data_IF_824854571178
#
_entry.id   IF_824854571178
#
_cell.length_a   1.000
_cell.length_b   1.000
_cell.length_c   1.000
_cell.angle_alpha   90.00
_cell.angle_beta   90.00
_cell.angle_gamma   90.00
#
_symmetry.space_group_name_H-M   'P 1'
#
loop_
_entity.id
_entity.type
_entity.pdbx_description
1 polymer ?
#
# COMPACT_ATOMS: atom_id res chain seq x y z
N UNK A 1 11.90 11.76 8.77
CA UNK A 1 12.65 10.84 7.66
C UNK A 1 11.59 9.88 6.98
N UNK A 2 10.93 10.33 5.73
CA UNK A 2 9.90 9.56 5.09
C UNK A 2 10.95 8.40 4.37
N UNK A 3 10.27 7.16 4.06
CA UNK A 3 10.82 5.81 3.85
C UNK A 3 9.24 5.22 3.28
N UNK A 4 9.28 5.17 2.24
CA UNK A 4 8.26 4.51 1.40
C UNK A 4 9.07 3.58 0.22
N UNK A 5 7.97 2.25 0.50
CA UNK A 5 8.32 1.10 -0.57
C UNK A 5 7.18 0.82 -1.36
N UNK A 6 6.65 1.18 -2.44
CA UNK A 6 4.97 1.19 -2.89
C UNK A 6 5.45 0.23 -4.30
N UNK A 7 5.22 -0.78 -4.36
CA UNK A 7 4.59 -1.95 -5.54
C UNK A 7 3.40 -2.49 -6.09
N UNK A 8 3.22 -2.64 -7.60
CA UNK A 8 1.87 -3.08 -7.31
C UNK A 8 1.67 -4.83 -7.01
N UNK A 9 2.68 -5.67 -6.89
CA UNK A 9 2.48 -6.79 -6.79
C UNK A 9 4.10 -7.18 -5.89
N UNK A 10 3.98 -7.45 -4.34
CA UNK A 10 5.06 -7.90 -3.31
C UNK A 10 6.21 -8.53 -3.81
N UNK A 11 5.13 -10.08 -3.81
CA UNK A 11 6.11 -11.32 -4.06
C UNK A 11 6.76 -10.89 -5.50
N UNK A 12 6.30 -10.13 -6.69
CA UNK A 12 6.99 -9.62 -7.92
C UNK A 12 7.82 -9.13 -7.72
N UNK A 13 8.06 -8.21 -6.10
CA UNK A 13 9.41 -7.42 -6.28
C UNK A 13 10.25 -7.57 -5.18
N UNK A 14 10.31 -9.23 -4.25
CA UNK A 14 10.47 -9.51 -3.54
C UNK A 14 12.63 -9.08 -3.65
N UNK A 15 13.17 -9.18 -4.81
CA UNK A 15 14.43 -8.94 -4.46
C UNK A 15 14.79 -7.27 -4.41
N UNK A 16 13.80 -6.78 -4.79
CA UNK A 16 13.77 -5.27 -5.26
C UNK A 16 13.81 -4.74 -3.48
N UNK A 17 12.99 -5.40 -2.45
CA UNK A 17 12.54 -5.14 -1.31
C UNK A 17 13.67 -6.01 -0.18
N UNK A 18 14.25 -6.95 -0.88
CA UNK A 18 15.65 -7.51 -0.16
C UNK A 18 16.50 -6.72 -0.18
N UNK A 19 17.11 -6.26 -1.45
CA UNK A 19 17.92 -5.09 -1.52
C UNK A 19 18.31 -4.01 -0.53
N UNK A 20 16.82 -2.99 -0.63
CA UNK A 20 16.32 -1.96 0.19
C UNK A 20 16.29 -2.61 1.72
N UNK A 21 15.84 -4.20 2.43
CA UNK A 21 15.86 -3.88 3.14
C UNK A 21 17.09 -4.42 3.93
N UNK A 22 18.47 -4.78 3.42
CA UNK A 22 20.01 -4.88 3.73
C UNK A 22 20.65 -3.08 4.01
N UNK A 23 19.94 -2.36 2.61
CA UNK A 23 20.90 -1.13 2.39
C UNK A 23 20.23 -0.48 3.84
N UNK A 24 18.76 -0.49 4.11
CA UNK A 24 18.38 0.67 5.25
C UNK A 24 18.36 -0.52 6.46
N UNK A 25 19.03 -1.63 6.60
CA UNK A 25 19.19 -2.50 8.24
C UNK A 25 17.71 -2.60 8.89
N UNK A 26 16.95 -2.99 8.15
CA UNK A 26 15.66 -2.98 8.44
C UNK A 26 15.26 -3.99 10.07
N UNK A 27 15.09 -3.92 10.75
CA UNK A 27 14.40 -4.99 11.86
C UNK A 27 13.32 -5.53 11.00
N UNK A 28 13.69 -6.88 11.57
CA UNK A 28 13.20 -8.06 10.66
C UNK A 28 11.76 -8.54 12.18
N UNK A 29 10.78 -7.52 12.22
CA UNK A 29 9.57 -7.42 12.25
C UNK A 29 8.69 -6.44 11.65
N UNK A 30 7.62 -7.44 11.14
CA UNK A 30 6.55 -6.39 10.23
C UNK A 30 5.47 -6.62 10.82
N UNK A 31 4.52 -5.47 10.72
CA UNK A 31 3.05 -5.07 11.26
C UNK A 31 2.40 -5.64 10.07
N UNK A 32 1.79 -6.43 9.60
CA UNK A 32 1.07 -6.73 8.14
C UNK A 32 -0.79 -6.55 8.28
N UNK A 33 -1.12 -5.49 7.78
CA UNK A 33 -2.54 -4.97 7.62
C UNK A 33 -3.03 -5.67 5.92
N UNK A 34 -4.10 -6.90 6.56
CA UNK A 34 -4.80 -7.79 5.21
C UNK A 34 -5.77 -6.75 4.70
N UNK A 35 -6.85 -5.92 5.63
CA UNK A 35 -7.85 -5.09 5.60
C UNK A 35 -8.48 -5.22 4.28
N UNK A 36 -7.78 -4.83 2.86
CA UNK A 36 -7.94 -4.47 1.99
C UNK A 36 -9.32 -5.61 1.40
N UNK A 37 -8.07 -6.92 1.50
CA UNK A 37 -8.02 -7.94 0.87
C UNK A 37 -9.72 -8.83 1.20
N UNK A 38 -10.16 -8.18 2.61
CA UNK A 38 -11.52 -8.52 3.32
C UNK A 38 -12.42 -8.51 2.32
N UNK A 39 -12.34 -7.85 1.11
CA UNK A 39 -13.55 -7.49 0.11
C UNK A 39 -13.15 -8.09 -1.31
N UNK A 40 -12.17 -8.66 -1.31
CA UNK A 40 -11.78 -9.40 -2.30
C UNK A 40 -12.31 -11.03 -2.09
N UNK A 41 -12.62 -11.50 -4.06
CA UNK A 41 -13.18 -12.90 -3.45
C UNK A 41 -11.64 -13.58 -3.98
N UNK A 42 -10.38 -13.47 -4.33
CA UNK A 42 -9.14 -13.57 -4.43
C UNK A 42 -8.06 -12.73 -3.49
N UNK A 43 -7.14 -13.72 -2.95
CA UNK A 43 -6.64 -13.12 -1.82
C UNK A 43 -4.83 -13.66 -2.02
N UNK A 44 -5.09 -14.72 -2.54
CA UNK A 44 -3.51 -15.33 -2.64
C UNK A 44 -2.46 -14.84 -3.10
N UNK A 45 -2.55 -13.34 -3.16
CA UNK A 45 -1.43 -12.46 -3.02
C UNK A 45 -1.27 -12.10 -1.93
N UNK A 46 -2.30 -12.24 -0.60
CA UNK A 46 -1.50 -11.77 0.98
C UNK A 46 -1.01 -12.82 1.45
N UNK A 47 -1.08 -14.23 0.71
CA UNK A 47 -0.24 -15.58 1.37
C UNK A 47 0.86 -15.55 0.95
N UNK A 48 1.35 -14.91 -0.74
CA UNK A 48 2.15 -14.84 -1.30
C UNK A 48 3.27 -13.68 -0.57
N UNK A 49 2.75 -12.69 -0.09
CA UNK A 49 3.33 -11.40 0.31
C UNK A 49 3.59 -11.99 2.12
N UNK A 50 2.68 -12.68 2.32
CA UNK A 50 3.42 -13.27 4.05
C UNK A 50 4.55 -14.30 3.76
N UNK A 51 4.39 -15.03 2.92
CA UNK A 51 5.72 -15.85 2.67
C UNK A 51 6.59 -15.30 2.19
N UNK A 52 6.51 -14.23 1.60
CA UNK A 52 7.90 -13.29 1.08
C UNK A 52 8.48 -12.84 2.35
N UNK A 53 7.77 -12.07 3.20
CA UNK A 53 8.26 -11.59 4.29
C UNK A 53 9.29 -12.90 5.32
N UNK A 54 8.64 -14.33 5.32
CA UNK A 54 9.02 -15.21 5.93
C UNK A 54 10.43 -15.58 5.14
N UNK A 55 10.32 -15.81 3.97
CA UNK A 55 11.61 -15.82 3.00
C UNK A 55 12.93 -15.29 3.48
N UNK A 56 12.05 -14.19 3.79
CA UNK A 56 13.26 -12.77 3.98
C UNK A 56 13.79 -12.56 5.33
N UNK A 57 13.35 -13.25 6.69
CA UNK A 57 13.38 -13.57 7.92
C UNK A 57 13.13 -12.68 8.45
N UNK A 58 11.96 -11.99 8.19
CA UNK A 58 10.88 -11.40 8.56
C UNK A 58 10.20 -12.26 9.45
N UNK A 59 9.39 -11.76 11.26
CA UNK A 59 8.70 -12.22 12.08
C UNK A 59 7.45 -11.19 11.75
N UNK A 60 6.28 -11.96 11.16
CA UNK A 60 4.80 -11.27 10.79
C UNK A 60 3.89 -10.96 11.96
N UNK A 61 3.55 -10.03 12.27
CA UNK A 61 2.16 -9.14 13.47
C UNK A 61 1.55 -9.37 12.43
N UNK A 62 0.19 -9.71 12.13
CA UNK A 62 -1.15 -9.52 11.55
C UNK A 62 -2.09 -8.29 12.58
N UNK A 63 -2.01 -7.99 11.81
CA UNK A 63 -3.58 -6.89 12.51
C UNK A 63 -4.73 -6.52 11.14
N UNK A 64 -5.85 -7.19 11.25
CA UNK A 64 -7.12 -6.61 10.40
C UNK A 64 -7.53 -5.27 11.53
N UNK A 65 -7.31 -4.78 10.69
CA UNK A 65 -8.35 -3.08 11.49
C UNK A 65 -9.66 -3.33 11.06
N UNK A 66 -10.39 -4.16 10.70
CA UNK A 66 -11.14 -4.23 10.28
C UNK A 66 -12.38 -4.91 11.70
N UNK A 67 -11.29 -5.77 11.97
CA UNK A 67 -11.53 -6.64 13.13
C UNK A 67 -11.58 -6.45 14.78
N UNK A 68 -10.12 -5.48 14.85
CA UNK A 68 -10.09 -5.22 15.74
C UNK A 68 -10.53 -3.48 16.82
N UNK A 69 -10.82 -3.65 17.69
CA UNK A 69 -10.86 -1.92 18.05
C UNK A 69 -9.84 -0.73 17.87
N UNK A 70 -10.09 0.83 18.06
CA UNK A 70 -9.14 1.33 17.45
C UNK A 70 -7.88 1.58 18.23
N UNK A 71 -7.99 1.05 19.54
CA UNK A 71 -7.01 1.52 20.61
C UNK A 71 -6.31 0.45 20.39
N UNK A 72 -6.23 -1.03 20.04
CA UNK A 72 -5.26 -1.96 19.73
C UNK A 72 -4.50 -1.95 18.78
N UNK A 73 -5.27 -1.02 17.50
CA UNK A 73 -4.80 -0.80 15.68
C UNK A 73 -4.08 0.36 16.29
N UNK A 74 -4.37 1.74 16.97
CA UNK A 74 -3.08 2.52 17.65
C UNK A 74 -1.99 2.06 18.33
N UNK A 75 -2.49 1.34 19.33
CA UNK A 75 -0.88 1.06 19.83
C UNK A 75 -0.19 -0.20 18.69
N UNK A 76 -0.76 -1.29 17.94
CA UNK A 76 -0.34 -1.66 17.32
C UNK A 76 0.98 -1.01 16.26
N UNK A 77 0.37 0.18 15.64
CA UNK A 77 0.93 0.81 14.92
C UNK A 77 2.29 1.54 15.31
N UNK A 78 1.80 2.15 16.57
CA UNK A 78 2.60 3.06 17.06
C UNK A 78 4.07 2.17 17.51
N UNK A 79 3.43 1.04 17.63
CA UNK A 79 5.00 0.24 18.27
C UNK A 79 5.57 -0.58 16.99
N UNK A 80 5.25 -0.59 16.04
CA UNK A 80 5.48 -1.06 14.73
C UNK A 80 6.99 0.04 14.07
N UNK A 81 7.78 -0.75 13.55
CA UNK A 81 8.97 -0.05 12.40
C UNK A 81 8.62 0.01 11.25
N UNK A 82 7.92 -1.51 11.07
CA UNK A 82 7.53 -1.74 9.16
C UNK A 82 6.03 -1.77 8.97
N UNK A 83 5.80 -1.50 8.60
CA UNK A 83 3.91 -1.32 8.44
C UNK A 83 4.02 -1.68 6.77
N UNK A 84 3.29 -2.75 6.56
CA UNK A 84 3.04 -3.48 5.91
C UNK A 84 1.43 -3.16 4.95
N UNK A 85 0.91 -2.64 4.57
CA UNK A 85 -0.35 -2.51 3.87
C UNK A 85 -0.87 -3.30 2.47
N UNK A 86 -1.61 -4.54 2.95
CA UNK A 86 -1.44 -5.25 1.45
C UNK A 86 -2.59 -4.94 0.64
N UNK A 87 -2.89 -5.43 -0.42
CA UNK A 87 -3.82 -5.25 -1.94
C UNK A 87 -5.00 -5.46 -1.28
N UNK A 88 -5.71 -5.25 -2.22
CA UNK A 88 -7.35 -5.27 -2.09
C UNK A 88 -8.41 -4.10 -2.19
N UNK A 89 -9.31 -4.07 -2.16
CA UNK A 89 -10.21 -2.87 -2.10
C UNK A 89 -10.09 -1.74 -1.44
N UNK A 90 -9.31 -0.64 -2.63
CA UNK A 90 -8.85 0.07 -1.70
C UNK A 90 -9.45 1.41 -1.02
N UNK A 91 -10.94 1.57 -1.57
CA UNK A 91 -12.09 2.21 -0.96
C UNK A 91 -12.68 1.30 0.55
N UNK A 92 -11.96 0.45 0.89
CA UNK A 92 -12.99 -0.46 1.93
C UNK A 92 -11.71 -0.48 3.24
N UNK A 93 -10.38 -0.57 2.10
CA UNK A 93 -8.83 -0.11 3.36
C UNK A 93 -9.25 1.13 3.99
N UNK A 94 -9.40 2.57 2.68
CA UNK A 94 -9.37 3.74 3.34
C UNK A 94 -10.67 3.77 4.12
N UNK A 95 -11.80 3.67 4.36
CA UNK A 95 -12.70 3.05 4.89
C UNK A 95 -12.48 2.73 6.70
N UNK A 96 -11.68 1.54 6.33
CA UNK A 96 -11.47 1.04 7.86
C UNK A 96 -11.00 1.70 8.48
N UNK A 97 -9.28 2.59 8.07
CA UNK A 97 -8.70 3.43 8.59
C UNK A 97 -9.16 4.52 9.50
N UNK A 98 -9.88 5.61 8.25
CA UNK A 98 -10.97 6.45 8.69
C UNK A 98 -12.02 6.25 9.86
N UNK A 99 -12.13 5.32 9.84
CA UNK A 99 -13.29 5.00 11.24
C UNK A 99 -12.39 5.11 12.29
N UNK A 100 -11.21 4.45 12.13
CA UNK A 100 -10.50 4.03 13.37
C UNK A 100 -9.59 5.63 13.72
N UNK A 101 -9.62 6.54 12.94
CA UNK A 101 -8.65 7.83 13.05
C UNK A 101 -7.62 7.47 12.89
N UNK A 102 -6.60 6.59 11.71
CA UNK A 102 -5.98 5.70 11.63
C UNK A 102 -4.73 6.46 10.85
N UNK A 103 -5.10 7.28 9.82
CA UNK A 103 -4.48 8.33 8.90
C UNK A 103 -3.58 9.26 9.11
N UNK A 104 -3.83 10.15 10.32
CA UNK A 104 -3.31 10.79 11.51
C UNK A 104 -2.08 10.54 11.67
N UNK A 105 -2.05 9.37 12.58
CA UNK A 105 -0.94 8.26 13.46
C UNK A 105 0.27 7.93 12.31
N UNK A 106 -0.43 7.12 10.83
CA UNK A 106 0.28 6.55 10.01
C UNK A 106 1.69 7.38 9.60
N UNK A 107 0.89 9.01 9.15
CA UNK A 107 1.43 9.70 9.01
C UNK A 107 2.55 10.47 9.89
N UNK A 108 1.99 10.69 11.02
CA UNK A 108 3.92 10.40 11.94
C UNK A 108 4.35 9.71 12.45
N UNK A 109 4.06 8.45 12.08
CA UNK A 109 4.66 7.17 12.20
C UNK A 109 5.79 7.26 11.14
N UNK A 110 5.35 7.87 10.36
CA UNK A 110 6.27 7.41 8.63
C UNK A 110 7.06 8.62 8.91
N UNK A 111 6.79 10.02 9.58
CA UNK A 111 8.08 11.22 9.90
C UNK A 111 8.54 10.87 11.10
N UNK A 112 8.67 9.84 11.56
CA UNK A 112 8.96 9.51 12.61
C UNK A 112 9.95 8.73 12.26
N UNK A 113 10.20 7.58 11.20
CA UNK A 113 10.91 6.92 10.58
C UNK A 113 10.22 5.39 10.63
N UNK A 114 9.23 5.25 10.56
CA UNK A 114 8.21 4.17 10.25
C UNK A 114 8.63 3.94 8.99
N UNK A 115 9.16 2.58 8.20
CA UNK A 115 8.87 2.28 7.11
C UNK A 115 7.65 1.93 6.50
N UNK A 116 6.89 2.94 5.33
CA UNK A 116 5.85 1.89 4.69
C UNK A 116 5.66 1.31 3.87
N UNK A 117 5.22 0.19 3.82
CA UNK A 117 5.38 -0.61 2.14
C UNK A 117 4.32 -1.32 2.17
N UNK A 118 3.62 -0.58 1.27
CA UNK A 118 2.21 -0.59 0.28
C UNK A 118 2.17 -1.42 -1.04
N UNK A 119 1.79 -2.13 -0.88
CA UNK A 119 1.32 -3.03 -2.36
C UNK A 119 -0.31 -2.61 -2.71
N UNK A 120 -0.33 -2.38 -3.69
CA UNK A 120 -1.58 -2.09 -4.73
C UNK A 120 -2.17 -1.17 -4.00
N UNK A 121 -3.50 -1.57 -3.32
CA UNK A 121 -4.61 -0.70 -2.15
C UNK A 121 -3.96 0.28 -1.85
N UNK A 122 -2.61 -0.67 -0.75
CA UNK A 122 -1.32 0.00 0.03
C UNK A 122 -0.63 1.06 -0.15
N UNK A 123 -0.29 1.10 -2.12
CA UNK A 123 0.44 1.99 -2.75
C UNK A 123 -0.54 3.03 -3.12
N UNK A 124 -1.73 2.98 -3.23
CA UNK A 124 -2.73 4.20 -3.94
C UNK A 124 -2.75 4.96 -2.75
N UNK A 125 -3.50 4.27 -1.42
CA UNK A 125 -3.89 4.92 -0.19
C UNK A 125 -2.23 6.06 0.41
N UNK A 126 -0.97 6.09 -0.21
CA UNK A 126 -0.07 6.86 -0.22
C UNK A 126 -0.34 8.30 -0.82
N UNK A 127 -1.15 8.25 -1.98
CA UNK A 127 -1.10 9.55 -2.91
C UNK A 127 -2.28 10.44 -2.08
N UNK A 128 -2.61 12.10 -2.38
CA UNK A 128 -3.21 12.27 -1.80
C UNK A 128 -5.03 12.51 -1.81
N UNK A 129 -5.56 11.03 -2.97
CA UNK A 129 -6.77 10.68 -2.84
C UNK A 129 -6.51 9.56 -4.29
N UNK A 130 -7.93 8.90 -3.87
CA UNK A 130 -7.93 7.37 -4.31
C UNK A 130 -8.99 7.47 -5.39
N UNK A 131 -9.71 8.54 -5.86
CA UNK A 131 -10.78 8.76 -6.49
C UNK A 131 -10.97 8.14 -8.14
N UNK A 132 -9.53 8.36 -8.04
CA UNK A 132 -8.75 7.69 -9.98
C UNK A 132 -9.14 6.11 -9.50
N UNK A 133 -8.95 5.75 -8.62
CA UNK A 133 -9.17 4.00 -8.49
C UNK A 133 -10.61 3.57 -8.74
N UNK A 134 -11.40 4.31 -9.00
CA UNK A 134 -12.60 3.92 -8.95
C UNK A 134 -13.07 2.81 -10.21
N UNK A 135 -12.04 3.01 -11.66
CA UNK A 135 -12.50 1.97 -12.33
C UNK A 135 -11.96 0.85 -12.23
N UNK A 136 -11.14 0.43 -11.13
CA UNK A 136 -10.21 -0.80 -10.93
C UNK A 136 -10.60 -1.18 -9.96
N UNK A 137 -11.49 -0.06 -9.01
CA UNK A 137 -11.62 -0.88 -7.27
C UNK A 137 -13.67 -0.66 -6.94
N UNK A 138 -14.11 -1.44 -7.06
CA UNK A 138 -15.59 -1.26 -6.42
C UNK A 138 -15.80 -0.17 -4.91
N UNK A 139 -16.30 1.35 -5.23
CA UNK A 139 -16.60 1.95 -4.86
C UNK A 139 -17.66 1.77 -3.90
N UNK A 140 -18.55 1.23 -3.84
CA UNK A 140 -20.04 0.76 -3.81
C UNK A 140 -19.26 -0.09 -2.55
N UNK A 141 -18.70 -0.87 -2.10
CA UNK A 141 -18.25 -1.50 -0.89
C UNK A 141 -17.76 -1.15 0.15
N UNK A 142 -16.94 0.30 0.29
CA UNK A 142 -16.98 1.35 1.19
C UNK A 142 -18.27 1.85 1.61
N UNK A 143 -19.30 1.57 2.32
CA UNK A 143 -20.63 2.08 2.29
C UNK A 143 -20.76 3.42 3.48
N UNK A 144 -19.53 3.79 4.29
CA UNK A 144 -19.63 4.82 5.33
C UNK A 144 -18.28 5.66 4.90
N UNK A 145 -17.75 5.63 3.70
CA UNK A 145 -16.62 6.41 3.69
C UNK A 145 -16.93 7.53 2.67
N UNK A 146 -16.51 8.98 3.65
CA UNK A 146 -17.36 9.86 3.66
C UNK A 146 -16.25 10.86 2.33
N UNK A 147 -15.25 10.66 2.15
CA UNK A 147 -14.28 11.14 0.93
C UNK A 147 -13.52 10.57 0.82
N UNK A 148 -12.32 10.54 -0.03
CA UNK A 148 -11.25 9.98 -0.68
C UNK A 148 -9.87 10.66 -0.21
N UNK A 149 -9.65 11.30 0.39
CA UNK A 149 -8.66 12.06 0.68
C UNK A 149 -7.82 10.64 1.31
N UNK A 150 -6.55 10.44 0.78
CA UNK A 150 -5.31 9.19 0.90
C UNK A 150 -4.35 9.96 2.34
N UNK A 151 -3.65 9.25 2.69
CA UNK A 151 -2.45 9.70 3.31
C UNK A 151 -1.39 10.35 2.82
N UNK A 152 -1.32 11.48 1.52
CA UNK A 152 -1.17 12.48 1.18
C UNK A 152 0.49 12.57 1.29
N UNK A 153 0.92 11.01 1.30
CA UNK A 153 2.67 11.18 1.24
C UNK A 153 3.49 11.45 0.21
N UNK A 154 2.99 10.94 -0.97
CA UNK A 154 3.49 11.59 -1.98
C UNK A 154 2.71 12.29 -2.99
N UNK A 155 3.42 13.33 -4.25
CA UNK A 155 2.93 14.08 -4.42
C UNK A 155 2.58 13.72 -6.12
N UNK A 156 2.45 12.42 -6.33
CA UNK A 156 1.68 11.57 -7.37
C UNK A 156 1.21 10.05 -6.99
N UNK A 157 0.44 10.02 -8.38
CA UNK A 157 -0.52 8.62 -8.00
C UNK A 157 -0.46 7.66 -8.79
N UNK A 158 0.19 6.49 -8.09
CA UNK A 158 0.22 5.58 -8.24
C UNK A 158 -0.69 4.38 -9.52
N UNK A 159 -0.77 4.20 -10.08
CA UNK A 159 -1.51 3.32 -11.47
C UNK A 159 -0.95 1.88 -11.26
N UNK A 160 -1.12 1.08 -9.80
CA UNK A 160 -0.43 -0.26 -10.55
C UNK A 160 -1.28 -1.15 -11.33
N UNK A 161 0.11 -2.24 -11.57
CA UNK A 161 -0.75 -3.83 -12.32
C UNK A 161 -0.92 -3.16 -13.83
N UNK A 162 -0.55 -1.76 -14.48
CA UNK A 162 -0.70 -1.41 -15.51
C UNK A 162 -0.60 -2.00 -16.70
N UNK A 163 -1.11 -2.53 -17.74
CA UNK A 163 -0.82 -3.41 -18.27
C UNK A 163 -0.94 -4.55 -18.10
N UNK A 164 -1.22 -5.28 -16.87
CA UNK A 164 -0.95 -6.50 -16.49
C UNK A 164 -2.24 -6.98 -16.19
N UNK A 165 -2.78 -8.35 -16.74
CA UNK A 165 -4.29 -8.94 -16.13
C UNK A 165 -4.17 -9.10 -14.76
N UNK A 166 -5.34 -9.53 -14.37
CA UNK A 166 -6.90 -8.67 -14.77
C UNK A 166 -7.12 -7.29 -15.21
N UNK A 167 -6.21 -6.43 -14.94
CA UNK A 167 -6.53 -4.94 -14.66
C UNK A 167 -5.89 -4.21 -15.80
N UNK A 168 -5.45 -4.93 -17.08
CA UNK A 168 -5.30 -4.41 -18.56
C UNK A 168 -6.17 -2.56 -18.69
N UNK A 169 -7.13 -3.40 -18.72
CA UNK A 169 -8.61 -2.95 -19.17
C UNK A 169 -9.19 -1.24 -18.06
N UNK A 170 -8.82 -1.85 -16.82
CA UNK A 170 -9.26 -0.74 -15.56
C UNK A 170 -7.78 0.36 -15.65
N UNK A 171 -6.97 -0.48 -15.75
CA UNK A 171 -5.79 0.58 -15.61
C UNK A 171 -5.83 1.58 -17.12
N UNK A 172 -5.81 0.67 -17.97
CA UNK A 172 -5.85 1.85 -19.40
C UNK A 172 -6.89 2.73 -19.13
N UNK A 173 -8.32 2.54 -18.74
CA UNK A 173 -9.14 3.27 -18.63
C UNK A 173 -9.07 4.51 -17.49
N UNK A 174 -8.40 4.35 -16.79
CA UNK A 174 -7.64 5.08 -15.30
C UNK A 174 -6.37 5.58 -16.00
N UNK A 175 -5.28 5.38 -16.79
CA UNK A 175 -4.74 6.70 -17.63
C UNK A 175 -5.67 7.73 -17.87
N UNK A 176 -6.31 6.54 -18.86
CA UNK A 176 -6.62 7.83 -20.69
C UNK A 176 -7.86 9.03 -19.78
N UNK A 177 -8.63 8.65 -18.38
CA UNK A 177 -9.23 9.42 -17.88
C UNK A 177 -8.64 10.64 -17.23
N UNK A 178 -7.70 10.33 -16.49
CA UNK A 178 -7.10 11.00 -15.42
C UNK A 178 -5.89 11.68 -16.18
N UNK A 179 -5.07 11.28 -16.88
CA UNK A 179 -3.39 11.53 -17.21
C UNK A 179 -3.26 13.02 -17.31
N UNK A 180 -4.02 13.91 -17.56
CA UNK A 180 -4.01 15.19 -17.68
C UNK A 180 -4.36 16.03 -16.54
N UNK A 181 -5.11 15.34 -15.75
CA UNK A 181 -5.47 15.84 -14.22
C UNK A 181 -4.46 15.69 -13.15
N UNK A 182 -3.53 14.62 -13.25
CA UNK A 182 -3.49 13.89 -11.89
C UNK A 182 -1.47 13.12 -12.45
N UNK A 183 -0.96 13.28 -11.86
CA UNK A 183 0.91 13.06 -12.07
C UNK A 183 0.67 11.53 -12.07
N UNK A 184 -0.13 11.10 -12.86
CA UNK A 184 -0.17 9.15 -12.83
C UNK A 184 1.60 8.45 -13.17
N UNK A 185 1.78 7.60 -11.99
CA UNK A 185 2.62 7.21 -11.88
C UNK A 185 2.64 5.50 -12.53
N UNK A 186 2.34 5.11 -13.60
CA UNK A 186 2.33 3.70 -14.22
C UNK A 186 2.99 2.91 -13.46
N UNK A 187 2.67 1.85 -12.90
CA UNK A 187 3.55 0.68 -11.86
C UNK A 187 3.19 -0.91 -12.56
N UNK A 188 4.29 -1.66 -13.61
CA UNK A 188 4.25 -3.09 -13.55
C UNK A 188 4.53 -4.13 -12.52
N UNK A 189 4.01 -5.11 -12.38
CA UNK A 189 3.76 -6.42 -11.36
C UNK A 189 5.33 -6.39 -10.80
N UNK A 190 6.55 -5.90 -11.56
CA UNK A 190 7.84 -6.07 -11.54
C UNK A 190 8.69 -4.95 -11.34
N UNK A 191 7.76 -4.15 -10.65
CA UNK A 191 8.40 -2.36 -10.38
C UNK A 191 7.99 -2.32 -8.83
N UNK A 192 9.06 -1.46 -8.15
CA UNK A 192 8.98 -1.42 -6.93
C UNK A 192 9.62 0.79 -7.03
N UNK A 193 8.65 1.35 -6.52
CA UNK A 193 9.04 2.95 -6.36
C UNK A 193 9.61 2.90 -4.52
N UNK A 194 10.36 3.51 -5.02
CA UNK A 194 11.20 3.78 -3.30
C UNK A 194 11.26 5.25 -3.22
N UNK A 195 11.16 5.49 -2.10
CA UNK A 195 10.79 7.10 -1.57
C UNK A 195 11.42 7.39 -0.07
N UNK A 196 12.36 7.72 -0.43
CA UNK A 196 13.28 8.32 0.48
C UNK A 196 12.99 9.95 0.52
N UNK A 197 12.47 10.61 1.75
CA UNK A 197 12.52 12.18 1.65
C UNK A 197 11.46 12.90 0.54
N UNK A 198 12.84 13.71 0.03
CA UNK A 198 11.98 13.72 -1.39
C UNK A 198 12.58 13.22 -2.91
N UNK A 199 13.78 12.21 -2.37
CA UNK A 199 14.37 11.56 -3.70
C UNK A 199 13.21 10.22 -4.61
N UNK A 200 12.86 9.98 -5.31
CA UNK A 200 12.10 8.70 -5.71
C UNK A 200 12.54 8.09 -6.74
N UNK A 201 13.03 6.99 -6.61
CA UNK A 201 13.57 6.15 -7.42
C UNK A 201 12.33 5.03 -7.49
N UNK A 202 12.22 5.12 -9.14
CA UNK A 202 11.90 3.81 -9.85
C UNK A 202 12.37 2.24 -10.04
N UNK A 203 12.34 1.31 -9.59
CA UNK A 203 13.56 0.10 -9.26
C UNK A 203 12.31 -1.22 -10.51
N UNK A 204 13.10 -1.96 -11.18
CA UNK A 204 12.68 -2.91 -12.09
C UNK A 204 13.13 -3.80 -12.20
N UNK A 205 12.70 -5.17 -11.91
CA UNK A 205 13.38 -6.88 -11.97
C UNK A 205 14.11 -6.91 -13.21
N UNK A 206 14.70 -7.16 -13.31
CA UNK A 206 15.37 -7.64 -15.35
C UNK A 206 14.77 -9.11 -15.29
#
# INVERSE_FOLDING_TARGET
MKQLFLCSYFAGVKNLFSDYAKEKNLEKKVLFIPTAGNKEDYTAYIDEAQQTFRDLGFEIEILDIASCDRETAQAKIFQSKILYISGGNTFYLLQELKKKQLLSLIKEQIRDGLVYVGESAGAIIAAKDIDYNKLMDDKTVATELSDTAGLDEVDFYILPHYGEEPFTDSSKKTFEMYKKQLELLPLHNRQAIIVNDEQIDILTIE
#
